data_IF_218878040866
#
_entry.id   IF_218878040866
#
_cell.length_a   1.000
_cell.length_b   1.000
_cell.length_c   1.000
_cell.angle_alpha   90.00
_cell.angle_beta   90.00
_cell.angle_gamma   90.00
#
_symmetry.space_group_name_H-M   'P 1'
#
loop_
_entity.id
_entity.type
_entity.pdbx_description
1 polymer ?
#
# COMPACT_ATOMS: atom_id res chain seq x y z
N UNK A 1 15.39 14.17 -11.26
CA UNK A 1 17.36 14.00 -11.26
C UNK A 1 18.07 14.68 -12.55
N UNK A 2 17.56 14.67 -13.59
CA UNK A 2 18.03 14.25 -15.40
C UNK A 2 17.41 15.48 -15.65
N UNK A 3 17.89 17.24 -15.89
CA UNK A 3 17.03 17.87 -16.87
C UNK A 3 17.01 17.68 -18.12
N UNK A 4 17.93 16.59 -19.02
CA UNK A 4 18.30 16.27 -20.58
C UNK A 4 19.58 17.40 -21.02
N UNK A 5 20.11 17.55 -21.94
CA UNK A 5 21.24 17.80 -22.50
C UNK A 5 20.75 19.10 -23.00
N UNK A 6 20.77 19.88 -23.62
CA UNK A 6 20.56 20.53 -24.53
C UNK A 6 21.32 20.96 -26.01
N UNK A 7 20.41 20.65 -27.53
CA UNK A 7 21.23 20.75 -28.35
C UNK A 7 20.44 21.20 -29.38
N UNK A 8 20.94 22.19 -29.73
CA UNK A 8 20.05 23.33 -31.03
C UNK A 8 18.65 23.57 -29.94
N UNK A 9 18.67 24.08 -29.05
CA UNK A 9 17.56 24.40 -28.82
C UNK A 9 16.51 23.09 -27.93
N UNK A 10 16.60 22.46 -27.89
CA UNK A 10 16.15 21.13 -27.46
C UNK A 10 16.58 20.53 -26.67
N UNK A 11 15.73 20.31 -25.33
CA UNK A 11 16.20 19.02 -24.41
C UNK A 11 16.16 17.87 -24.72
N UNK A 12 17.15 17.31 -24.85
CA UNK A 12 17.06 15.45 -25.23
C UNK A 12 17.73 14.80 -24.07
N UNK A 13 16.77 13.55 -23.63
CA UNK A 13 17.47 12.69 -23.23
C UNK A 13 18.43 11.74 -23.82
N UNK A 14 19.76 11.52 -23.66
CA UNK A 14 20.55 10.73 -24.10
C UNK A 14 21.23 10.03 -22.85
N UNK A 15 20.71 8.66 -22.69
CA UNK A 15 20.74 7.40 -21.80
C UNK A 15 22.31 6.69 -22.68
N UNK A 16 22.31 6.58 -23.90
CA UNK A 16 24.19 6.41 -24.18
C UNK A 16 24.69 7.69 -24.06
N UNK A 17 25.07 8.29 -23.96
CA UNK A 17 25.92 9.32 -23.76
C UNK A 17 26.27 9.30 -22.54
N UNK A 18 28.01 9.25 -22.71
CA UNK A 18 28.90 9.37 -21.03
C UNK A 18 28.61 10.60 -20.84
N UNK A 19 28.52 10.80 -19.32
CA UNK A 19 28.33 12.06 -18.49
C UNK A 19 29.43 12.67 -18.56
N UNK A 20 29.69 13.99 -18.60
CA UNK A 20 30.60 14.56 -17.72
C UNK A 20 31.47 14.83 -16.30
N UNK A 21 32.12 14.96 -15.78
CA UNK A 21 32.42 15.10 -14.65
C UNK A 21 31.24 16.33 -13.87
N UNK A 22 31.24 17.05 -14.63
CA UNK A 22 30.23 18.25 -14.28
C UNK A 22 28.72 17.84 -13.99
N UNK A 23 28.26 17.42 -15.07
CA UNK A 23 26.71 16.31 -15.25
C UNK A 23 26.87 15.76 -14.25
N UNK A 24 27.70 15.07 -13.74
CA UNK A 24 27.83 13.38 -12.89
C UNK A 24 28.05 14.15 -10.98
N UNK A 25 28.52 15.34 -11.20
CA UNK A 25 28.31 16.20 -9.95
C UNK A 25 26.98 17.00 -9.77
N UNK A 26 26.84 17.44 -10.79
CA UNK A 26 25.34 18.38 -11.12
C UNK A 26 24.50 17.15 -10.19
N UNK A 27 24.57 16.27 -10.76
CA UNK A 27 23.21 14.91 -10.55
C UNK A 27 23.40 14.28 -9.24
N UNK A 28 24.59 14.61 -8.76
CA UNK A 28 24.77 13.88 -6.95
C UNK A 28 24.85 15.09 -6.61
N UNK A 29 24.90 16.42 -6.80
CA UNK A 29 24.54 17.49 -5.82
C UNK A 29 22.65 17.25 -5.95
N UNK A 30 21.90 17.88 -6.72
CA UNK A 30 20.35 17.51 -6.69
C UNK A 30 19.95 16.18 -5.71
N UNK A 31 20.71 15.30 -6.06
CA UNK A 31 20.49 13.65 -4.93
C UNK A 31 20.73 14.39 -3.79
N UNK A 32 21.73 15.29 -3.59
CA UNK A 32 22.25 15.51 -1.77
C UNK A 32 21.38 16.45 -1.50
N UNK A 33 20.93 17.44 -2.20
CA UNK A 33 20.05 19.06 -1.76
C UNK A 33 18.31 18.05 -1.36
N UNK A 34 17.52 16.63 -2.42
CA UNK A 34 16.93 16.43 -2.12
C UNK A 34 16.87 15.45 -0.96
N UNK A 35 17.96 15.06 -0.70
CA UNK A 35 18.06 13.87 0.56
C UNK A 35 18.12 15.11 1.92
N UNK A 36 18.34 16.37 1.94
CA UNK A 36 18.47 17.20 2.70
C UNK A 36 16.98 17.89 3.15
N UNK A 37 16.25 17.96 2.05
CA UNK A 37 14.91 18.57 1.96
C UNK A 37 14.18 17.45 3.05
N UNK A 38 13.20 18.44 4.21
CA UNK A 38 12.20 17.45 4.89
C UNK A 38 11.20 16.63 4.21
N UNK A 39 11.38 15.95 4.86
CA UNK A 39 10.18 14.89 3.95
C UNK A 39 9.00 15.50 5.25
N UNK A 40 8.02 15.94 3.95
CA UNK A 40 6.57 16.67 4.60
C UNK A 40 5.68 15.25 5.46
N UNK A 41 5.45 14.39 4.46
CA UNK A 41 4.74 13.42 4.93
C UNK A 41 5.24 11.49 5.06
N UNK A 42 5.55 10.98 5.97
CA UNK A 42 6.01 9.87 6.16
C UNK A 42 5.29 8.75 6.58
N UNK A 43 5.20 8.00 5.82
CA UNK A 43 4.33 6.63 5.75
C UNK A 43 4.79 5.16 6.11
N UNK A 44 4.71 4.00 6.67
CA UNK A 44 5.49 2.94 6.49
C UNK A 44 4.00 1.78 6.68
N UNK A 45 4.51 0.34 5.56
CA UNK A 45 3.69 -0.62 6.12
C UNK A 45 4.54 -1.58 7.46
N UNK A 46 3.87 -1.54 8.18
CA UNK A 46 4.35 -2.60 9.32
C UNK A 46 4.01 -3.51 9.56
N UNK A 47 5.25 -4.83 9.36
CA UNK A 47 4.69 -5.98 9.74
C UNK A 47 5.02 -6.30 11.29
N UNK A 48 4.18 -6.90 11.50
CA UNK A 48 4.41 -7.86 12.80
C UNK A 48 5.27 -8.71 13.69
N UNK A 49 5.94 -9.07 12.62
CA UNK A 49 7.00 -9.92 12.90
C UNK A 49 8.43 -8.68 12.96
N UNK A 50 8.04 -7.50 12.85
CA UNK A 50 9.35 -6.70 12.78
C UNK A 50 9.24 -6.46 14.29
N UNK A 51 8.07 -6.66 15.52
CA UNK A 51 7.91 -5.49 16.53
C UNK A 51 9.19 -5.47 16.92
N UNK A 52 10.49 -5.90 17.20
CA UNK A 52 11.33 -5.61 18.34
C UNK A 52 12.12 -4.48 17.47
N UNK A 53 11.79 -3.71 16.52
CA UNK A 53 12.36 -2.60 15.62
C UNK A 53 10.94 -0.96 16.05
N UNK A 54 9.49 -1.70 16.70
CA UNK A 54 8.66 -0.83 16.39
C UNK A 54 8.89 0.44 16.34
N UNK A 55 10.11 1.01 17.24
CA UNK A 55 10.71 2.00 17.81
C UNK A 55 10.40 2.98 16.50
N UNK A 56 11.05 2.35 15.37
CA UNK A 56 11.60 2.76 14.36
C UNK A 56 10.16 3.75 13.36
N UNK A 57 8.99 3.69 14.14
CA UNK A 57 8.15 3.75 13.77
C UNK A 57 7.67 5.14 14.52
N UNK A 58 8.58 5.51 15.37
CA UNK A 58 7.89 6.76 15.98
C UNK A 58 8.37 8.01 15.33
N UNK A 59 9.01 8.55 14.28
CA UNK A 59 9.41 9.09 13.21
C UNK A 59 8.22 9.22 12.06
N UNK A 60 7.38 8.56 11.90
CA UNK A 60 6.38 8.20 10.93
C UNK A 60 5.05 8.73 11.17
N UNK A 61 4.31 9.56 10.19
CA UNK A 61 3.79 10.20 10.43
C UNK A 61 2.44 9.36 10.60
N UNK A 62 2.19 8.27 10.00
CA UNK A 62 1.19 6.83 10.11
C UNK A 62 1.79 5.84 9.49
N UNK A 63 1.33 3.88 10.09
CA UNK A 63 1.88 3.16 9.85
C UNK A 63 0.90 2.63 9.04
N UNK A 64 0.77 1.64 7.91
CA UNK A 64 -0.16 1.00 7.90
C UNK A 64 -0.32 -0.04 8.21
N UNK A 65 -0.94 -1.40 8.27
CA UNK A 65 -1.13 -2.88 9.27
C UNK A 65 -1.90 -3.60 7.97
N UNK A 66 -1.09 -3.89 7.31
CA UNK A 66 -1.88 -5.22 6.31
C UNK A 66 -2.44 -6.45 6.75
N UNK A 67 -3.68 -6.20 7.78
CA UNK A 67 -4.46 -7.03 8.52
C UNK A 67 -6.09 -7.70 7.52
N UNK A 68 -5.92 -7.39 6.21
CA UNK A 68 -7.26 -7.55 5.83
C UNK A 68 -7.32 -7.81 4.40
N UNK A 69 -7.91 -8.76 3.42
CA UNK A 69 -7.47 -8.76 2.81
C UNK A 69 -9.21 -9.09 1.65
N UNK A 70 -9.42 -8.51 0.98
CA UNK A 70 -10.84 -8.80 -0.07
C UNK A 70 -11.26 -10.28 -0.39
N UNK A 71 -12.25 -11.08 0.24
CA UNK A 71 -12.50 -11.81 -0.42
C UNK A 71 -13.69 -12.03 -1.21
N UNK A 72 -14.35 -13.08 -2.09
CA UNK A 72 -16.14 -13.12 -2.28
C UNK A 72 -16.68 -14.58 -1.47
N UNK A 73 -17.37 -13.96 -1.23
CA UNK A 73 -18.32 -15.42 -0.82
C UNK A 73 -19.31 -15.55 -0.97
N UNK A 74 -20.46 -16.15 -0.65
CA UNK A 74 -21.76 -16.72 -0.90
C UNK A 74 -23.00 -15.35 -1.05
N UNK A 75 -22.50 -14.64 0.05
CA UNK A 75 -23.22 -12.97 0.25
C UNK A 75 -22.83 -11.98 0.11
N UNK A 76 -21.27 -12.17 -1.02
CA UNK A 76 -20.86 -10.95 -1.69
C UNK A 76 -19.56 -10.93 -1.60
N UNK A 77 -18.95 -9.54 -1.51
CA UNK A 77 -17.36 -9.31 -1.09
C UNK A 77 -17.62 -9.08 0.87
N UNK A 78 -16.43 -9.91 0.86
CA UNK A 78 -16.38 -9.80 2.63
C UNK A 78 -14.60 -9.45 2.92
N UNK A 79 -14.10 -9.02 4.23
CA UNK A 79 -13.09 -8.92 4.13
C UNK A 79 -12.49 -10.11 5.54
N UNK A 80 -11.13 -10.99 4.93
CA UNK A 80 -10.65 -11.51 6.14
C UNK A 80 -9.85 -11.64 6.55
N UNK A 81 -9.61 -11.30 7.55
CA UNK A 81 -8.27 -11.25 8.85
C UNK A 81 -7.60 -11.84 9.20
N UNK A 82 -8.35 -13.52 8.87
CA UNK A 82 -7.83 -14.69 9.55
C UNK A 82 -6.64 -15.76 8.44
N UNK A 83 -6.04 -16.14 8.99
CA UNK A 83 -5.15 -17.52 8.77
C UNK A 83 -6.13 -18.21 7.31
N UNK A 84 -7.74 -18.18 6.93
CA UNK A 84 -7.97 -19.23 6.14
C UNK A 84 -7.98 -18.44 4.80
N UNK A 85 -8.06 -19.72 3.94
CA UNK A 85 -8.39 -19.39 2.46
C UNK A 85 -6.90 -19.10 1.61
N UNK A 86 -5.82 -19.29 2.22
CA UNK A 86 -4.40 -18.91 1.76
C UNK A 86 -3.84 -17.08 2.36
N UNK A 87 -5.13 -17.03 3.09
CA UNK A 87 -4.81 -15.16 3.02
C UNK A 87 -3.44 -15.36 4.07
N UNK A 88 -2.41 -14.36 3.61
CA UNK A 88 -1.47 -14.00 4.53
C UNK A 88 -1.39 -12.40 5.13
N UNK A 89 -2.62 -11.78 4.55
CA UNK A 89 -2.98 -10.57 5.57
C UNK A 89 -3.83 -10.73 6.65
N UNK A 90 -3.10 -11.55 7.28
CA UNK A 90 -4.04 -12.08 8.94
C UNK A 90 -3.55 -10.79 10.01
N UNK A 91 -4.54 -10.81 10.81
CA UNK A 91 -5.05 -9.79 12.16
C UNK A 91 -3.70 -10.91 13.02
N UNK A 92 -2.85 -10.23 13.44
CA UNK A 92 -2.30 -11.06 14.72
C UNK A 92 -3.09 -11.26 15.88
N UNK A 93 -3.17 -12.42 16.62
CA UNK A 93 -4.33 -12.58 17.88
C UNK A 93 -3.67 -11.74 18.93
N UNK A 94 -1.96 -11.05 19.14
CA UNK A 94 -1.88 -10.07 19.93
C UNK A 94 -0.99 -8.81 19.53
N UNK A 95 -2.57 -8.33 18.26
CA UNK A 95 -2.12 -7.36 17.19
C UNK A 95 -2.57 -5.80 18.80
N UNK A 96 -3.03 -6.24 19.80
CA UNK A 96 -2.67 -5.46 20.68
C UNK A 96 -1.75 -4.31 21.23
N UNK A 97 -0.87 -5.71 21.02
CA UNK A 97 0.29 -5.01 21.80
C UNK A 97 1.06 -3.77 20.73
N UNK A 98 0.80 -3.85 19.25
CA UNK A 98 1.12 -2.84 18.42
C UNK A 98 0.47 -2.00 18.63
N UNK A 99 -0.61 -2.07 18.37
CA UNK A 99 -1.48 -0.74 18.52
C UNK A 99 -1.63 -0.17 19.84
N UNK A 100 -1.51 -0.43 20.61
CA UNK A 100 -1.08 0.07 22.01
C UNK A 100 0.13 0.71 22.17
N UNK A 101 0.98 0.46 21.63
CA UNK A 101 2.42 1.00 21.14
C UNK A 101 1.97 2.64 20.45
N UNK A 102 1.20 2.51 19.10
CA UNK A 102 1.43 3.26 18.39
C UNK A 102 -0.01 4.63 19.00
N UNK A 103 -1.00 3.78 20.13
CA UNK A 103 -1.48 4.65 20.56
C UNK A 103 -0.68 5.95 21.34
N UNK A 104 0.14 5.24 22.42
CA UNK A 104 1.12 5.83 23.56
C UNK A 104 2.22 6.42 22.52
N UNK A 105 2.43 6.50 21.42
CA UNK A 105 3.20 7.40 20.77
C UNK A 105 2.98 8.39 19.78
N UNK A 106 0.96 8.72 20.00
CA UNK A 106 0.49 9.53 19.21
C UNK A 106 0.82 9.07 17.62
N UNK A 107 0.98 7.80 16.92
CA UNK A 107 1.11 7.21 15.79
C UNK A 107 -0.18 6.86 15.26
N UNK A 108 -1.02 7.86 14.40
CA UNK A 108 -1.70 7.26 13.56
C UNK A 108 -1.37 5.95 12.82
N UNK A 109 -2.34 4.67 12.67
CA UNK A 109 -2.74 3.71 11.59
C UNK A 109 -3.26 3.19 11.40
N UNK A 110 -3.71 2.70 10.05
CA UNK A 110 -4.28 2.65 9.05
C UNK A 110 -4.68 1.25 8.90
N UNK A 111 -5.58 0.81 8.12
CA UNK A 111 -6.37 -0.17 7.95
C UNK A 111 -5.78 -0.59 6.35
N UNK A 112 -4.77 -1.44 6.37
CA UNK A 112 -4.45 -1.81 5.02
C UNK A 112 -5.14 -3.27 4.10
N UNK A 113 -6.20 -3.00 3.39
CA UNK A 113 -7.06 -3.85 2.57
C UNK A 113 -6.41 -4.01 1.22
N UNK A 114 -6.46 -5.15 1.22
CA UNK A 114 -5.53 -5.99 0.36
C UNK A 114 -6.41 -6.60 -0.87
N UNK A 115 -6.32 -6.71 -2.17
CA UNK A 115 -6.89 -7.81 -2.99
C UNK A 115 -6.01 -7.59 -4.22
N UNK A 116 -6.07 -8.43 -4.70
CA UNK A 116 -5.51 -8.92 -6.43
C UNK A 116 -6.26 -9.55 -7.29
N UNK A 117 -5.79 -9.52 -8.38
CA UNK A 117 -6.21 -10.31 -9.91
C UNK A 117 -5.89 -11.98 -9.72
N UNK A 118 -5.50 -12.32 -9.11
CA UNK A 118 -4.90 -13.68 -8.88
C UNK A 118 -5.94 -14.57 -7.55
N UNK A 119 -6.47 -13.64 -6.98
CA UNK A 119 -7.71 -14.23 -6.15
C UNK A 119 -8.83 -15.02 -6.83
N UNK A 120 -8.79 -15.93 -7.33
CA UNK A 120 -9.95 -16.31 -8.31
C UNK A 120 -11.11 -16.98 -7.37
N UNK A 121 -12.51 -16.56 -8.23
CA UNK A 121 -13.91 -16.55 -7.85
C UNK A 121 -14.59 -17.71 -8.77
N UNK A 122 -15.13 -18.48 -8.29
CA UNK A 122 -15.90 -19.34 -9.50
C UNK A 122 -17.32 -18.91 -9.57
N UNK A 123 -17.41 -18.48 -11.03
CA UNK A 123 -18.95 -18.01 -11.53
C UNK A 123 -19.94 -19.32 -11.62
N UNK A 124 -21.23 -19.17 -11.83
CA UNK A 124 -22.32 -20.07 -11.95
C UNK A 124 -22.23 -20.79 -13.17
N UNK A 125 -22.06 -20.19 -14.21
CA UNK A 125 -21.26 -20.92 -15.22
C UNK A 125 -20.14 -21.80 -15.25
N UNK A 126 -19.05 -21.90 -13.94
CA UNK A 126 -18.85 -22.79 -13.85
C UNK A 126 -17.05 -21.93 -14.49
N UNK A 127 -17.02 -20.48 -14.37
CA UNK A 127 -15.85 -19.95 -15.22
C UNK A 127 -15.48 -19.38 -14.11
N UNK A 128 -14.22 -18.53 -14.07
CA UNK A 128 -13.41 -18.17 -13.18
C UNK A 128 -13.34 -16.22 -13.48
N UNK A 129 -13.09 -15.52 -12.26
CA UNK A 129 -13.00 -14.18 -12.57
C UNK A 129 -12.15 -14.00 -11.06
N UNK A 130 -11.47 -12.80 -11.37
CA UNK A 130 -10.92 -12.15 -9.96
C UNK A 130 -12.31 -11.61 -9.34
N UNK A 131 -11.59 -11.28 -7.46
CA UNK A 131 -12.31 -10.72 -6.91
C UNK A 131 -12.31 -9.62 -7.08
N UNK A 132 -11.61 -8.52 -8.02
CA UNK A 132 -11.49 -7.61 -8.27
C UNK A 132 -12.21 -7.10 -9.42
N UNK A 133 -12.02 -8.09 -10.06
CA UNK A 133 -13.36 -7.94 -11.26
C UNK A 133 -14.57 -8.47 -11.43
N UNK A 134 -14.64 -8.82 -10.54
CA UNK A 134 -16.26 -8.81 -9.92
C UNK A 134 -16.71 -7.80 -9.51
N UNK A 135 -15.98 -7.16 -8.19
CA UNK A 135 -16.43 -6.34 -7.41
C UNK A 135 -16.43 -5.00 -8.12
N UNK A 136 -15.69 -4.54 -8.70
CA UNK A 136 -15.35 -3.39 -9.12
C UNK A 136 -16.36 -2.74 -10.05
N UNK A 137 -16.95 -3.48 -10.94
CA UNK A 137 -17.97 -3.01 -12.12
C UNK A 137 -19.20 -3.17 -11.31
N UNK A 138 -19.36 -3.79 -10.64
CA UNK A 138 -21.03 -4.26 -9.83
C UNK A 138 -21.25 -3.13 -8.41
N UNK A 139 -22.51 -2.12 -9.08
CA UNK A 139 -22.66 -0.93 -8.19
C UNK A 139 -22.81 -2.08 -6.59
N UNK A 140 -23.46 -3.16 -6.76
CA UNK A 140 -23.96 -3.75 -5.26
C UNK A 140 -22.75 -3.99 -5.08
N UNK A 141 -22.23 -4.88 -5.47
CA UNK A 141 -20.41 -5.48 -4.87
C UNK A 141 -20.03 -4.50 -4.24
N UNK A 142 -19.89 -3.20 -4.86
CA UNK A 142 -18.99 -1.78 -4.56
C UNK A 142 -19.71 -1.55 -3.26
N UNK A 143 -20.75 -1.26 -2.97
CA UNK A 143 -21.64 -0.76 -1.98
C UNK A 143 -21.57 -1.70 -1.02
N UNK A 144 -21.39 -3.17 -0.96
CA UNK A 144 -20.91 -3.60 0.15
C UNK A 144 -19.98 -3.82 0.24
N UNK A 145 -18.81 -3.87 -0.61
CA UNK A 145 -17.27 -4.65 -0.24
C UNK A 145 -17.08 -2.92 0.66
N UNK A 146 -17.49 -1.46 0.43
CA UNK A 146 -17.40 -0.33 0.80
C UNK A 146 -17.81 -0.20 2.22
N UNK A 147 -18.83 -0.91 2.75
CA UNK A 147 -19.67 -1.06 3.85
C UNK A 147 -18.87 -1.88 4.69
N UNK A 148 -18.08 -3.15 4.32
CA UNK A 148 -17.21 -4.23 4.86
C UNK A 148 -15.93 -3.20 5.05
N UNK A 149 -15.37 -2.60 4.50
CA UNK A 149 -14.22 -1.99 4.58
C UNK A 149 -14.13 -1.05 6.13
N UNK A 150 -15.51 -0.58 5.36
CA UNK A 150 -15.79 0.96 6.65
C UNK A 150 -16.25 0.24 7.92
N UNK A 151 -16.59 -0.40 7.97
CA UNK A 151 -16.90 -1.71 9.44
C UNK A 151 -15.59 -1.87 9.91
N UNK A 152 -14.76 -2.91 9.05
CA UNK A 152 -13.57 -3.14 9.78
C UNK A 152 -12.54 -2.02 10.13
N UNK A 153 -12.53 -0.67 9.54
CA UNK A 153 -11.67 0.10 9.65
C UNK A 153 -12.35 1.31 10.84
N UNK A 154 -13.45 0.59 11.62
CA UNK A 154 -13.70 1.86 13.09
C UNK A 154 -12.48 2.15 13.87
N UNK A 155 -11.73 1.52 14.12
CA UNK A 155 -10.71 1.52 15.15
C UNK A 155 -9.38 1.80 14.57
N UNK A 156 -9.81 2.54 13.52
CA UNK A 156 -8.37 2.67 12.78
C UNK A 156 -8.10 4.01 12.43
N UNK A 157 -7.69 5.07 11.99
CA UNK A 157 -7.16 6.46 11.80
C UNK A 157 -7.85 6.70 10.64
N UNK A 158 -7.69 5.82 9.56
CA UNK A 158 -7.74 5.62 8.28
C UNK A 158 -7.66 4.16 7.55
N UNK A 159 -7.98 4.11 5.89
CA UNK A 159 -7.78 3.03 5.16
C UNK A 159 -6.48 3.59 3.91
N UNK A 160 -5.69 2.28 3.62
CA UNK A 160 -5.31 2.12 2.90
C UNK A 160 -5.82 0.78 1.76
N UNK A 161 -6.08 1.66 0.53
CA UNK A 161 -6.59 0.44 -0.55
C UNK A 161 -5.91 0.08 -0.97
N UNK A 162 -5.20 -1.26 -1.45
CA UNK A 162 -4.22 -2.16 -1.50
C UNK A 162 -4.50 -3.13 -2.76
N UNK A 163 -4.62 -2.41 -3.77
CA UNK A 163 -5.48 -3.34 -5.13
C UNK A 163 -4.91 -3.53 -6.21
N UNK A 164 -3.67 -4.40 -6.61
CA UNK A 164 -2.99 -4.97 -7.51
C UNK A 164 -3.69 -5.56 -8.41
N UNK A 165 -2.52 -5.72 -9.72
CA UNK A 165 -2.95 -6.34 -11.23
C UNK A 165 -4.20 -5.39 -11.97
N UNK A 166 -5.04 -4.33 -11.53
CA UNK A 166 -5.85 -3.74 -12.25
C UNK A 166 -5.04 -3.36 -13.67
N UNK A 167 -5.76 -2.93 -14.84
CA UNK A 167 -5.09 -2.85 -16.00
C UNK A 167 -5.88 -1.93 -16.99
#
# INVERSE_FOLDING_TARGET
>A
LTTGVEVDGQLLFQPDAFATRGQAAAMLNRVYQRMQSKVDFLTGFYAFSSYSQIDLTDDMDTVCLGWARMEWSNAGPVLNSSKTNGNDWVKPADASTATDYFRGNDTPYNLNVYADTTQNVTLADGSTTSVLEKVLPDPTARSQAVSAIAAASADYAGIVIDFEGLR
#
